data_IF_424519610154
#
_entry.id   IF_424519610154
#
_cell.length_a   1.000
_cell.length_b   1.000
_cell.length_c   1.000
_cell.angle_alpha   90.00
_cell.angle_beta   90.00
_cell.angle_gamma   90.00
#
_symmetry.space_group_name_H-M   'P 1'
#
loop_
_entity.id
_entity.type
_entity.pdbx_description
1 polymer ?
#
# COMPACT_ATOMS: atom_id res chain seq x y z
N UNK A 1 18.82 4.14 19.87
CA UNK A 1 17.01 4.26 19.93
C UNK A 1 15.96 2.61 18.98
N UNK A 2 15.22 2.37 19.45
CA UNK A 2 14.09 1.77 18.57
C UNK A 2 13.47 2.64 17.04
N UNK A 3 13.36 2.23 16.38
CA UNK A 3 13.06 3.00 15.07
C UNK A 3 11.36 2.18 15.12
N UNK A 4 10.35 3.72 14.71
CA UNK A 4 9.01 3.01 14.81
C UNK A 4 8.68 2.97 13.76
N UNK A 5 7.94 1.95 13.38
CA UNK A 5 7.84 0.80 12.53
C UNK A 5 6.21 1.02 11.99
N UNK A 6 6.07 1.42 10.01
CA UNK A 6 4.93 1.34 9.57
C UNK A 6 5.02 0.17 8.43
N UNK A 7 3.56 0.02 9.47
CA UNK A 7 3.47 -1.66 8.03
C UNK A 7 2.41 -0.90 6.42
N UNK A 8 2.83 -1.35 5.61
CA UNK A 8 2.12 -0.69 4.31
C UNK A 8 1.40 -1.95 3.90
N UNK A 9 0.04 -1.91 3.56
CA UNK A 9 -0.48 -3.27 2.90
C UNK A 9 -1.07 -3.24 1.16
N UNK A 10 -0.37 -3.65 0.61
CA UNK A 10 -0.49 -4.01 -0.62
C UNK A 10 -1.36 -5.10 -1.28
N UNK A 11 -2.17 -4.79 -2.59
CA UNK A 11 -2.55 -5.76 -3.24
C UNK A 11 -2.00 -7.12 -4.15
N UNK A 12 -2.27 -8.02 -4.15
CA UNK A 12 -1.33 -9.20 -5.23
C UNK A 12 -2.32 -9.15 -6.56
N UNK A 13 -3.61 -8.90 -6.16
CA UNK A 13 -4.64 -8.71 -7.57
C UNK A 13 -4.10 -7.82 -9.01
N UNK A 14 -3.34 -8.45 -10.18
CA UNK A 14 -3.35 -7.68 -11.16
C UNK A 14 -4.42 -7.57 -12.26
N UNK A 15 -5.48 -8.13 -12.51
CA UNK A 15 -6.55 -7.79 -13.33
C UNK A 15 -7.26 -8.66 -12.74
N UNK A 16 -9.20 -7.75 -13.19
CA UNK A 16 -10.30 -8.71 -13.13
C UNK A 16 -11.20 -8.85 -14.06
N UNK A 17 -11.54 -9.88 -14.35
CA UNK A 17 -12.30 -10.50 -15.48
C UNK A 17 -11.95 -9.69 -16.99
N UNK A 18 -10.44 -9.78 -17.10
CA UNK A 18 -9.79 -8.95 -18.51
C UNK A 18 -9.52 -7.53 -18.22
N UNK A 19 -9.93 -6.57 -17.09
CA UNK A 19 -9.76 -5.22 -17.16
C UNK A 19 -8.14 -4.92 -16.43
N UNK A 20 -6.94 -4.82 -17.22
CA UNK A 20 -6.12 -4.84 -16.32
C UNK A 20 -5.88 -3.32 -15.64
N UNK A 21 -6.66 -2.49 -15.52
CA UNK A 21 -7.13 -1.53 -14.47
C UNK A 21 -6.77 -1.64 -13.14
N UNK A 22 -7.11 -2.74 -12.64
CA UNK A 22 -6.88 -2.86 -11.37
C UNK A 22 -6.30 -3.31 -9.88
N UNK A 23 -4.70 -2.87 -10.74
CA UNK A 23 -3.81 -2.95 -9.37
C UNK A 23 -3.12 -2.01 -9.02
N UNK A 24 -2.52 -1.67 -7.62
CA UNK A 24 -1.79 -0.55 -7.46
C UNK A 24 -1.32 0.42 -7.69
N UNK A 25 -1.89 1.69 -7.15
CA UNK A 25 -1.14 2.87 -7.98
C UNK A 25 -0.60 3.32 -7.48
N UNK A 26 0.73 3.71 -8.04
CA UNK A 26 2.40 4.12 -7.77
C UNK A 26 2.68 5.10 -6.79
N UNK A 27 1.27 6.30 -7.02
CA UNK A 27 1.44 7.60 -6.46
C UNK A 27 1.05 7.54 -4.78
N UNK A 28 0.47 6.64 -4.57
CA UNK A 28 -0.30 5.96 -3.83
C UNK A 28 0.53 5.31 -2.84
N UNK A 29 1.14 4.93 -3.07
CA UNK A 29 2.27 4.10 -2.34
C UNK A 29 3.36 4.74 -1.96
N UNK A 30 3.78 5.24 -3.11
CA UNK A 30 5.39 6.48 -3.07
C UNK A 30 5.19 7.56 -2.40
N UNK A 31 4.29 8.42 -1.95
CA UNK A 31 3.88 9.51 -1.49
C UNK A 31 4.19 8.76 0.09
N UNK A 32 3.07 8.56 0.67
CA UNK A 32 3.31 7.94 1.97
C UNK A 32 4.41 7.41 2.26
N UNK A 33 5.51 6.02 1.51
CA UNK A 33 6.32 5.82 1.91
C UNK A 33 7.56 6.84 1.92
N UNK A 34 7.67 7.52 1.44
CA UNK A 34 8.59 8.55 1.31
C UNK A 34 8.47 9.66 2.51
N UNK A 35 7.26 9.70 2.76
CA UNK A 35 7.00 10.99 3.56
C UNK A 35 7.20 9.61 5.47
N UNK A 36 7.03 8.93 5.23
CA UNK A 36 7.22 8.22 6.59
C UNK A 36 8.81 7.87 6.64
N UNK A 37 9.89 7.76 5.25
CA UNK A 37 11.10 6.97 5.47
C UNK A 37 11.68 8.55 5.79
N UNK A 38 11.54 9.77 5.66
CA UNK A 38 11.39 11.13 6.31
C UNK A 38 11.28 11.66 7.09
N UNK A 39 10.67 10.81 8.00
CA UNK A 39 9.72 11.05 9.45
C UNK A 39 11.09 10.16 9.87
N UNK A 40 11.97 9.19 9.51
CA UNK A 40 12.43 8.21 9.75
C UNK A 40 12.17 6.82 10.61
N UNK A 41 10.91 6.87 10.40
CA UNK A 41 10.01 5.28 10.49
C UNK A 41 11.03 4.23 9.34
N UNK A 42 10.87 2.92 10.17
CA UNK A 42 11.33 1.80 9.32
C UNK A 42 9.81 1.47 8.43
N UNK A 43 9.66 0.94 7.51
CA UNK A 43 8.45 0.71 6.37
C UNK A 43 8.64 -1.00 6.39
N UNK A 44 7.31 -1.51 6.46
CA UNK A 44 7.24 -3.52 5.92
C UNK A 44 6.31 -2.88 5.14
N UNK A 45 6.85 -3.54 3.63
CA UNK A 45 5.29 -3.08 2.69
C UNK A 45 5.56 -4.96 2.48
N UNK A 46 3.97 -5.33 2.83
CA UNK A 46 3.59 -6.91 2.71
C UNK A 46 2.14 -6.78 1.96
N UNK A 47 1.59 -7.97 2.06
CA UNK A 47 0.50 -8.32 0.93
C UNK A 47 0.13 -9.65 1.50
N UNK A 48 -0.81 -10.00 1.36
CA UNK A 48 -1.60 -11.46 1.53
C UNK A 48 -0.90 -12.96 1.41
N UNK A 49 -0.23 -12.63 -0.41
CA UNK A 49 0.24 -13.88 -0.72
C UNK A 49 1.67 -13.75 -0.79
N UNK A 50 2.41 -12.55 -0.21
CA UNK A 50 3.66 -12.41 -0.26
C UNK A 50 4.43 -12.34 -2.00
N UNK A 51 5.80 -11.68 -2.62
CA UNK A 51 5.77 -11.35 -3.78
C UNK A 51 5.62 -10.22 -4.55
N UNK A 52 4.83 -10.34 -5.71
CA UNK A 52 4.80 -9.20 -6.47
C UNK A 52 3.72 -8.51 -6.51
N UNK A 53 3.43 -7.05 -5.37
CA UNK A 53 2.44 -6.58 -6.17
C UNK A 53 2.60 -5.67 -7.18
N UNK A 54 1.41 -6.33 -7.94
CA UNK A 54 1.51 -5.35 -9.53
C UNK A 54 1.07 -4.00 -9.28
N UNK A 55 1.19 -3.42 -9.99
CA UNK A 55 1.09 -1.74 -10.18
C UNK A 55 0.20 -1.73 -11.60
N UNK A 56 -0.48 -0.57 -11.69
CA UNK A 56 -1.81 0.03 -12.38
C UNK A 56 -0.86 1.05 -13.73
N UNK A 57 -1.00 0.29 -15.33
CA UNK A 57 -0.19 1.19 -16.05
C UNK A 57 -0.56 2.53 -16.13
N UNK A 58 -2.00 2.48 -15.83
CA UNK A 58 -2.20 4.23 -16.02
C UNK A 58 -1.26 5.25 -14.80
N UNK A 59 -1.12 4.37 -13.65
CA UNK A 59 -0.29 5.17 -12.56
C UNK A 59 1.38 5.18 -12.93
N UNK A 60 2.32 4.60 -14.25
CA UNK A 60 3.22 4.96 -15.05
C UNK A 60 3.03 5.83 -16.35
N UNK A 61 2.54 7.09 -15.69
CA UNK A 61 2.73 8.11 -16.78
C UNK A 61 4.34 8.48 -17.61
N UNK A 62 3.93 9.17 -18.14
CA UNK A 62 5.62 9.50 -19.17
C UNK A 62 6.36 10.20 -17.89
N UNK A 63 5.56 10.62 -17.29
CA UNK A 63 7.06 11.68 -16.46
C UNK A 63 6.80 11.32 -14.76
N UNK A 64 6.93 9.91 -14.73
CA UNK A 64 7.02 9.61 -13.45
C UNK A 64 8.10 10.24 -12.13
N UNK A 65 8.26 10.79 -11.18
CA UNK A 65 9.34 10.89 -10.36
C UNK A 65 10.28 9.65 -10.32
N UNK A 66 11.67 10.21 -10.64
CA UNK A 66 12.56 9.40 -10.44
C UNK A 66 12.56 8.45 -9.33
N UNK A 67 12.28 8.92 -8.14
CA UNK A 67 11.93 8.75 -6.41
C UNK A 67 10.91 7.42 -6.70
N UNK A 68 10.37 7.79 -7.09
CA UNK A 68 9.35 6.26 -6.67
C UNK A 68 9.23 5.42 -8.24
N UNK A 69 9.85 5.79 -8.97
CA UNK A 69 10.51 4.56 -9.70
C UNK A 69 11.09 3.63 -8.97
N UNK A 70 12.21 4.11 -8.47
CA UNK A 70 13.42 3.59 -7.58
C UNK A 70 12.70 2.93 -6.23
N UNK A 71 11.20 2.53 -6.62
CA UNK A 71 10.55 2.37 -5.20
C UNK A 71 9.83 0.76 -5.62
N UNK A 72 10.04 0.83 -6.95
CA UNK A 72 9.22 -0.23 -7.43
C UNK A 72 9.67 -1.63 -7.17
N UNK A 73 10.83 -1.59 -7.24
CA UNK A 73 11.78 -2.76 -6.64
C UNK A 73 11.17 -2.93 -5.07
N UNK A 74 10.72 -2.49 -4.66
CA UNK A 74 9.88 -3.16 -3.57
C UNK A 74 8.62 -4.10 -3.48
N UNK A 75 8.10 -3.00 -4.72
CA UNK A 75 6.94 -4.04 -4.72
C UNK A 75 7.05 -5.20 -5.53
N UNK A 76 8.17 -5.64 -5.68
CA UNK A 76 8.87 -7.09 -6.20
C UNK A 76 8.93 -8.41 -5.10
N UNK A 77 8.89 -7.50 -4.57
CA UNK A 77 9.27 -9.09 -3.24
C UNK A 77 8.57 -7.96 -1.87
N UNK A 78 7.04 -8.28 -1.51
CA UNK A 78 6.52 -8.07 -0.27
C UNK A 78 6.41 -9.17 0.69
N UNK A 79 6.47 -9.08 1.69
CA UNK A 79 6.36 -9.74 2.77
C UNK A 79 5.09 -10.16 2.58
N UNK A 80 5.03 -11.44 3.54
CA UNK A 80 3.43 -12.26 3.87
C UNK A 80 3.00 -11.66 4.90
N UNK A 81 1.81 -11.05 4.64
CA UNK A 81 0.90 -10.33 5.56
C UNK A 81 0.72 -11.36 6.84
N UNK A 82 1.15 -12.76 6.65
CA UNK A 82 0.70 -13.58 8.24
C UNK A 82 1.92 -13.57 8.68
N UNK A 83 3.29 -13.35 8.16
CA UNK A 83 4.58 -12.78 9.24
C UNK A 83 4.67 -11.26 9.81
N UNK A 84 4.64 -10.95 8.63
CA UNK A 84 4.65 -9.23 8.74
C UNK A 84 3.72 -8.76 10.03
N UNK A 85 2.68 -8.94 10.14
CA UNK A 85 1.30 -8.57 11.41
C UNK A 85 1.81 -9.13 12.99
N UNK A 86 2.74 -9.59 12.77
CA UNK A 86 3.46 -10.35 14.01
C UNK A 86 4.75 -9.46 14.82
N UNK A 87 5.01 -8.45 13.80
CA UNK A 87 5.97 -7.45 14.69
C UNK A 87 4.79 -6.02 15.25
N UNK A 88 5.39 -5.10 16.00
CA UNK A 88 4.47 -3.99 16.86
C UNK A 88 4.88 -2.46 15.50
N UNK A 89 3.93 -2.06 15.04
CA UNK A 89 3.54 -0.84 14.53
C UNK A 89 2.88 0.25 14.91
N UNK A 90 3.50 1.24 14.27
CA UNK A 90 2.50 2.62 14.85
C UNK A 90 1.87 3.00 13.80
N UNK A 91 1.54 2.90 12.87
CA UNK A 91 0.51 2.73 11.47
C UNK A 91 0.36 1.72 11.07
N UNK A 92 -0.70 1.60 10.47
CA UNK A 92 -1.11 0.65 8.95
C UNK A 92 -1.29 1.54 7.95
N UNK A 93 -0.90 1.13 7.02
CA UNK A 93 -1.10 1.83 5.65
C UNK A 93 -1.59 1.05 4.43
N UNK A 94 -3.11 1.49 3.65
CA UNK A 94 -3.04 0.22 2.72
C UNK A 94 -3.10 1.80 1.34
N UNK A 95 -2.47 1.29 0.41
CA UNK A 95 -2.44 2.43 -0.64
C UNK A 95 -3.63 1.96 -1.46
N UNK A 96 -4.30 2.88 -2.43
CA UNK A 96 -5.40 1.68 -3.76
C UNK A 96 -4.72 1.70 -4.77
N UNK A 97 -5.31 2.31 -5.95
CA UNK A 97 -5.94 1.45 -7.03
C UNK A 97 -7.21 0.45 -6.82
N UNK A 98 -7.61 -0.25 -7.79
CA UNK A 98 -9.27 -1.02 -8.07
C UNK A 98 -8.39 -2.40 -7.14
N UNK A 99 -7.39 -2.76 -7.00
CA UNK A 99 -7.10 -4.28 -6.75
C UNK A 99 -7.25 -4.70 -5.41
N UNK A 100 -6.63 -3.34 -4.02
CA UNK A 100 -7.56 -3.75 -2.85
C UNK A 100 -8.67 -4.44 -2.74
N UNK A 101 -9.67 -3.70 -3.41
CA UNK A 101 -10.96 -3.56 -3.67
C UNK A 101 -11.55 -5.34 -3.90
N UNK A 102 -10.37 -6.46 -3.93
CA UNK A 102 -10.74 -7.59 -4.66
C UNK A 102 -9.97 -8.81 -3.67
N UNK A 103 -8.89 -8.42 -3.16
CA UNK A 103 -7.87 -9.31 -2.32
C UNK A 103 -8.22 -8.35 -0.57
N UNK A 104 -7.80 -7.43 -0.81
CA UNK A 104 -7.73 -6.93 0.91
C UNK A 104 -8.77 -6.54 1.50
N UNK A 105 -10.38 -6.01 0.85
CA UNK A 105 -11.58 -5.74 1.13
C UNK A 105 -12.01 -7.04 1.79
N UNK A 106 -11.88 -8.05 1.94
CA UNK A 106 -12.25 -9.21 2.04
C UNK A 106 -11.04 -10.27 2.50
N UNK A 107 -9.66 -9.90 2.85
CA UNK A 107 -8.89 -10.76 3.90
C UNK A 107 -9.00 -10.67 5.28
N UNK A 108 -9.61 -11.32 6.27
CA UNK A 108 -9.83 -12.06 7.33
C UNK A 108 -8.82 -11.65 8.49
N UNK A 109 -7.24 -11.86 8.02
CA UNK A 109 -6.07 -11.81 8.60
C UNK A 109 -6.35 -9.69 8.64
N UNK A 110 -6.21 -9.16 7.79
CA UNK A 110 -6.02 -7.67 7.53
C UNK A 110 -7.48 -7.14 8.39
N UNK A 111 -8.45 -8.00 8.28
CA UNK A 111 -9.36 -7.04 8.40
C UNK A 111 -9.24 -7.84 10.56
N UNK A 112 -9.12 -8.49 11.05
CA UNK A 112 -8.56 -8.44 12.46
C UNK A 112 -7.39 -7.98 12.94
N UNK A 113 -6.51 -7.73 11.86
CA UNK A 113 -5.48 -6.62 12.45
C UNK A 113 -5.64 -5.29 12.13
N UNK A 114 -6.41 -5.03 11.50
CA UNK A 114 -7.51 -3.50 11.24
C UNK A 114 -7.78 -3.37 12.73
N UNK A 115 -8.84 -4.11 13.25
CA UNK A 115 -9.88 -4.08 14.35
C UNK A 115 -8.52 -3.86 15.40
N UNK A 116 -7.36 -4.25 15.72
CA UNK A 116 -6.56 -4.44 17.08
C UNK A 116 -5.96 -3.28 16.95
N UNK A 117 -5.64 -2.89 15.58
CA UNK A 117 -4.65 -1.19 15.72
C UNK A 117 -5.88 -0.32 16.01
N UNK A 118 -7.24 -0.10 15.91
CA UNK A 118 -8.47 1.03 16.15
C UNK A 118 -8.24 0.84 17.46
N UNK A 119 -8.51 -0.77 18.23
CA UNK A 119 -8.67 -0.95 19.51
C UNK A 119 -6.93 -0.32 20.36
N UNK A 120 -6.17 0.07 19.95
CA UNK A 120 -5.00 0.20 20.36
C UNK A 120 -5.09 1.89 20.68
N UNK A 121 -5.29 2.61 20.12
CA UNK A 121 -5.72 4.29 20.28
C UNK A 121 -4.34 4.61 19.26
N UNK A 122 -3.89 3.67 18.48
CA UNK A 122 -2.80 3.79 17.97
C UNK A 122 -2.90 4.17 16.26
N UNK A 123 -4.04 4.71 15.94
CA UNK A 123 -4.10 4.49 14.99
C UNK A 123 -3.77 5.86 14.20
N UNK A 124 -2.89 6.14 13.31
CA UNK A 124 -2.44 7.84 12.89
C UNK A 124 -2.85 7.87 11.17
N UNK A 125 -3.11 6.80 10.46
CA UNK A 125 -4.55 7.40 9.61
C UNK A 125 -5.06 5.71 9.22
N UNK A 126 -5.97 5.50 9.06
CA UNK A 126 -6.40 4.68 7.38
C UNK A 126 -6.66 5.76 6.33
N UNK A 127 -5.42 5.69 5.18
CA UNK A 127 -6.19 6.75 4.14
C UNK A 127 -6.14 5.51 3.02
N UNK A 128 -7.28 5.29 2.62
CA UNK A 128 -8.11 4.70 1.46
C UNK A 128 -8.36 5.22 0.24
N UNK A 129 -7.06 5.82 -0.55
CA UNK A 129 -7.55 6.40 -1.88
C UNK A 129 -8.32 5.37 -3.06
N UNK A 130 -9.71 5.46 -3.21
CA UNK A 130 -10.05 5.20 -4.47
C UNK A 130 -9.95 6.11 -5.53
N UNK A 131 -9.11 6.16 -6.69
CA UNK A 131 -8.63 7.31 -6.89
C UNK A 131 -9.83 7.53 -8.20
N UNK A 132 -10.49 8.68 -7.62
CA UNK A 132 -11.37 9.62 -8.83
C UNK A 132 -10.73 9.58 -10.02
N UNK A 133 -11.24 8.67 -11.31
CA UNK A 133 -10.79 8.92 -12.55
C UNK A 133 -11.32 10.61 -12.78
N UNK A 134 -10.21 11.52 -12.61
CA UNK A 134 -10.93 13.13 -12.59
C UNK A 134 -9.37 13.75 -13.34
N UNK A 135 -8.70 13.97 -14.20
CA UNK A 135 -7.91 14.92 -14.77
C UNK A 135 -8.93 16.17 -14.38
N UNK A 136 -8.96 16.73 -13.57
CA UNK A 136 -9.46 18.26 -12.65
C UNK A 136 -8.08 19.31 -12.74
N UNK A 137 -8.08 19.84 -14.28
CA UNK A 137 -6.91 20.97 -13.94
C UNK A 137 -7.25 21.82 -13.39
N UNK A 138 -6.51 22.22 -11.62
CA UNK A 138 -6.59 23.83 -11.35
C UNK A 138 -6.08 24.46 -11.83
N UNK A 139 -6.92 25.32 -12.34
CA UNK A 139 -6.53 26.56 -12.89
C UNK A 139 -6.79 27.61 -11.94
#
# INVERSE_FOLDING_TARGET
MIKKKVLMVVTNVDSMNGVNATSLWLEEFSIPYIEFTNAGYEITVASPLSGKSPLNPNSLVEEIPAVWQSLTGILEATEKLSDAVKDEYQALVIPGGHGPMFDLATDELLASTLKDFMEKINLLSLYVMVGSTGSGSFS
#
